data_IF_636887085011
#
_entry.id   IF_636887085011
#
_cell.length_a   1.000
_cell.length_b   1.000
_cell.length_c   1.000
_cell.angle_alpha   90.00
_cell.angle_beta   90.00
_cell.angle_gamma   90.00
#
_symmetry.space_group_name_H-M   'P 1'
#
loop_
_entity.id
_entity.type
_entity.pdbx_description
1 polymer ?
#
# COMPACT_ATOMS: atom_id res chain seq x y z
N UNK A 1 -79.05 51.38 -45.46
CA UNK A 1 -78.57 51.07 -44.28
C UNK A 1 -79.28 50.41 -43.66
N UNK A 2 -78.71 49.17 -42.95
CA UNK A 2 -77.79 49.05 -42.14
C UNK A 2 -77.59 47.22 -42.36
N UNK A 3 -76.42 47.04 -42.52
CA UNK A 3 -75.55 46.01 -41.74
C UNK A 3 -75.92 44.26 -42.12
N UNK A 4 -74.90 43.33 -42.08
CA UNK A 4 -74.22 42.27 -41.71
C UNK A 4 -75.20 40.78 -41.74
N UNK A 5 -74.67 39.91 -41.87
CA UNK A 5 -72.99 39.74 -41.61
C UNK A 5 -72.81 38.48 -42.29
N UNK A 6 -71.78 37.64 -43.47
CA UNK A 6 -71.14 36.92 -43.78
C UNK A 6 -71.08 35.95 -42.40
N UNK A 7 -71.57 34.58 -42.36
CA UNK A 7 -70.78 33.33 -41.65
C UNK A 7 -70.73 31.70 -42.59
N UNK A 8 -69.56 32.71 -42.36
CA UNK A 8 -68.06 30.96 -42.53
C UNK A 8 -68.52 30.07 -41.85
N UNK A 9 -69.17 29.14 -42.16
CA UNK A 9 -68.91 27.49 -41.57
C UNK A 9 -67.62 27.12 -41.21
N UNK A 10 -67.15 27.33 -40.01
CA UNK A 10 -65.86 26.73 -39.70
C UNK A 10 -65.74 25.33 -39.58
N UNK A 11 -64.80 24.73 -40.63
CA UNK A 11 -64.69 23.39 -40.29
C UNK A 11 -63.69 22.63 -39.84
N UNK A 12 -63.86 21.67 -39.12
CA UNK A 12 -62.88 21.13 -38.09
C UNK A 12 -61.36 20.71 -38.73
N UNK A 13 -60.28 20.57 -37.83
CA UNK A 13 -59.27 20.82 -38.06
C UNK A 13 -58.52 19.15 -38.84
N UNK A 14 -58.43 18.59 -39.76
CA UNK A 14 -57.84 17.11 -40.32
C UNK A 14 -56.81 17.75 -39.99
N UNK A 15 -55.56 16.74 -39.18
CA UNK A 15 -55.06 16.03 -38.31
C UNK A 15 -53.49 15.92 -39.20
N UNK A 16 -52.59 16.94 -39.33
CA UNK A 16 -51.79 16.98 -39.84
C UNK A 16 -50.46 16.17 -39.43
N UNK A 17 -50.26 14.58 -39.54
CA UNK A 17 -49.61 13.52 -39.31
C UNK A 17 -48.43 14.11 -39.15
N UNK A 18 -47.90 14.29 -37.89
CA UNK A 18 -46.63 14.72 -37.35
C UNK A 18 -45.56 13.44 -36.78
N UNK A 19 -45.19 13.03 -38.12
CA UNK A 19 -44.19 11.70 -38.29
C UNK A 19 -43.26 11.84 -38.68
N UNK A 20 -42.49 12.80 -37.30
CA UNK A 20 -40.88 13.13 -37.87
C UNK A 20 -40.51 13.23 -36.23
N UNK A 21 -40.27 12.30 -35.38
CA UNK A 21 -39.79 11.56 -34.03
C UNK A 21 -39.70 10.80 -33.95
N UNK A 22 -39.21 9.49 -34.48
CA UNK A 22 -38.70 8.58 -33.94
C UNK A 22 -37.43 8.27 -34.55
N UNK A 23 -36.62 8.97 -34.76
CA UNK A 23 -34.79 8.43 -35.06
C UNK A 23 -33.97 9.35 -34.10
N UNK A 24 -34.37 9.88 -32.99
CA UNK A 24 -33.73 10.36 -32.28
C UNK A 24 -33.21 9.94 -31.11
N UNK A 25 -33.55 8.31 -30.66
CA UNK A 25 -33.73 7.81 -29.41
C UNK A 25 -32.95 6.59 -29.17
N UNK A 26 -32.21 5.65 -30.41
CA UNK A 26 -31.59 4.53 -30.08
C UNK A 26 -29.66 4.61 -30.61
N UNK A 27 -29.23 5.87 -30.47
CA UNK A 27 -28.00 5.89 -30.09
C UNK A 27 -27.33 6.40 -28.65
N UNK A 28 -28.27 6.51 -27.81
CA UNK A 28 -27.47 6.36 -26.40
C UNK A 28 -27.03 5.17 -25.70
N UNK A 29 -27.48 4.13 -26.25
CA UNK A 29 -26.19 2.91 -25.60
C UNK A 29 -24.71 3.07 -25.09
N UNK A 30 -24.45 4.55 -24.52
CA UNK A 30 -22.81 4.63 -23.88
C UNK A 30 -22.91 3.31 -23.00
N UNK A 31 -22.04 2.63 -23.55
CA UNK A 31 -21.41 1.18 -22.67
C UNK A 31 -20.57 2.32 -21.95
N UNK A 32 -21.28 2.47 -20.77
CA UNK A 32 -20.46 3.17 -19.05
C UNK A 32 -19.48 1.66 -18.88
N UNK A 33 -18.74 1.94 -19.44
CA UNK A 33 -17.23 1.15 -19.23
C UNK A 33 -17.08 1.97 -17.81
N UNK A 34 -17.15 0.59 -16.65
CA UNK A 34 -16.72 1.05 -15.48
C UNK A 34 -15.02 1.26 -15.26
N UNK A 35 -15.46 2.62 -14.83
CA UNK A 35 -14.47 3.39 -14.60
C UNK A 35 -13.71 2.58 -13.09
N UNK A 36 -12.53 1.67 -13.61
CA UNK A 36 -12.07 0.84 -12.61
C UNK A 36 -11.45 1.59 -11.74
N UNK A 37 -12.37 2.06 -10.51
CA UNK A 37 -11.47 2.84 -9.20
C UNK A 37 -10.04 2.49 -8.73
N UNK A 38 -8.58 3.52 -9.55
CA UNK A 38 -7.57 3.35 -9.32
C UNK A 38 -7.18 3.05 -7.69
N UNK A 39 -6.86 2.00 -7.16
CA UNK A 39 -6.56 1.39 -5.63
C UNK A 39 -5.07 2.53 -4.99
N UNK A 40 -5.33 3.20 -4.22
CA UNK A 40 -4.34 3.94 -3.76
C UNK A 40 -4.21 3.54 -2.75
N UNK A 41 -2.99 2.53 -2.24
CA UNK A 41 -2.25 1.91 -0.74
C UNK A 41 -1.53 2.78 -0.41
N UNK A 42 -1.83 3.43 0.57
CA UNK A 42 -0.72 4.27 1.29
C UNK A 42 -0.18 3.16 2.43
N UNK A 43 1.83 3.18 1.95
CA UNK A 43 2.62 2.53 2.66
C UNK A 43 3.66 3.50 3.40
N UNK A 44 4.18 3.00 4.00
CA UNK A 44 5.18 3.36 4.88
C UNK A 44 6.60 2.31 5.77
N UNK A 45 7.37 3.76 5.81
CA UNK A 45 8.43 3.05 6.24
C UNK A 45 9.40 4.52 7.43
N UNK A 46 9.83 4.03 8.56
CA UNK A 46 10.12 4.86 9.66
C UNK A 46 11.88 5.19 8.84
N UNK A 47 12.57 4.69 7.96
CA UNK A 47 13.73 4.59 7.37
C UNK A 47 13.86 5.65 6.36
N UNK A 48 14.92 6.64 5.50
CA UNK A 48 14.92 7.38 4.35
C UNK A 48 14.71 6.24 3.47
N UNK A 49 14.67 6.93 2.01
CA UNK A 49 14.14 6.66 0.80
C UNK A 49 15.32 5.52 0.08
N UNK A 50 16.46 6.06 0.46
CA UNK A 50 17.63 5.66 0.50
C UNK A 50 18.41 4.49 1.01
N UNK A 51 17.38 4.30 2.40
CA UNK A 51 18.13 3.30 3.06
C UNK A 51 17.62 1.44 2.35
N UNK A 52 17.65 0.31 2.70
CA UNK A 52 17.22 -0.52 1.85
C UNK A 52 15.40 -0.81 2.14
N UNK A 53 14.88 -0.71 3.60
CA UNK A 53 13.99 -0.18 3.57
C UNK A 53 13.23 0.62 2.62
N UNK A 54 13.71 1.60 2.38
CA UNK A 54 13.29 3.00 1.42
C UNK A 54 13.21 1.93 0.10
N UNK A 55 14.58 1.64 -0.40
CA UNK A 55 14.76 1.07 -1.59
C UNK A 55 13.49 -0.14 -2.01
N UNK A 56 13.16 -0.41 -1.12
CA UNK A 56 12.26 -2.13 -1.52
C UNK A 56 10.68 -1.67 -1.14
N UNK A 57 10.58 -0.68 -0.78
CA UNK A 57 9.29 -0.07 -0.77
C UNK A 57 8.80 0.92 -2.64
N UNK A 58 9.96 1.49 -2.58
CA UNK A 58 10.01 2.19 -3.64
C UNK A 58 10.15 1.01 -4.95
N UNK A 59 10.72 0.16 -4.91
CA UNK A 59 10.76 -1.30 -5.92
C UNK A 59 9.63 -1.59 -5.88
N UNK A 60 9.04 -2.16 -4.61
CA UNK A 60 7.47 -2.86 -4.57
C UNK A 60 6.28 -1.74 -5.29
N UNK A 61 6.34 -0.58 -4.83
CA UNK A 61 5.36 0.63 -5.54
C UNK A 61 5.43 0.84 -6.96
N UNK A 62 6.98 0.64 -7.55
CA UNK A 62 6.71 0.21 -8.95
C UNK A 62 6.39 -0.76 -9.77
N UNK A 63 6.87 -1.91 -8.68
CA UNK A 63 6.41 -3.43 -9.59
C UNK A 63 5.10 -3.33 -9.40
N UNK A 64 4.14 -2.93 -8.35
CA UNK A 64 2.91 -3.39 -8.16
C UNK A 64 2.19 -2.48 -8.86
N UNK A 65 2.27 -1.26 -9.66
CA UNK A 65 2.00 -0.29 -10.56
C UNK A 65 2.24 -0.95 -12.01
N UNK A 66 3.05 -1.48 -12.23
CA UNK A 66 3.57 -2.11 -13.60
C UNK A 66 2.79 -3.14 -13.89
N UNK A 67 2.82 -4.57 -12.44
CA UNK A 67 2.23 -5.51 -13.03
C UNK A 67 0.25 -5.21 -12.63
N UNK A 68 -0.18 -3.76 -12.66
CA UNK A 68 -1.16 -4.41 -12.31
C UNK A 68 -2.06 -3.16 -13.22
N UNK A 69 -1.24 -3.00 -14.55
CA UNK A 69 -1.16 -1.35 -15.21
C UNK A 69 -2.28 -0.33 -15.01
N UNK A 70 -1.32 0.17 -13.53
CA UNK A 70 -1.66 1.23 -12.88
C UNK A 70 -2.73 0.91 -11.96
N UNK A 71 -3.26 -0.14 -11.72
CA UNK A 71 -5.25 -0.76 -11.28
C UNK A 71 -4.49 -0.37 -9.74
N UNK A 72 -3.51 -0.59 -9.40
CA UNK A 72 -3.00 -0.78 -7.93
C UNK A 72 -1.86 0.13 -7.93
N UNK A 73 -1.76 1.41 -7.47
CA UNK A 73 -0.64 2.53 -7.08
C UNK A 73 -0.34 2.74 -5.39
N UNK A 74 0.64 2.93 -5.18
CA UNK A 74 1.16 3.23 -3.71
C UNK A 74 2.15 4.40 -3.24
N UNK A 75 0.89 4.91 -2.71
CA UNK A 75 1.72 6.23 -2.19
C UNK A 75 2.75 6.10 -0.85
N UNK A 76 4.21 6.04 -0.91
CA UNK A 76 4.65 6.09 0.23
C UNK A 76 5.57 7.09 1.13
N UNK A 77 5.58 6.44 1.85
CA UNK A 77 6.04 7.73 2.84
C UNK A 77 7.56 7.17 3.42
N UNK A 78 8.34 8.33 3.87
CA UNK A 78 9.93 7.61 4.15
C UNK A 78 9.81 8.76 5.52
N UNK A 79 11.16 8.45 5.99
CA UNK A 79 11.86 9.16 7.25
C UNK A 79 10.75 9.83 8.20
N UNK A 80 9.91 8.50 8.79
CA UNK A 80 9.02 8.46 9.65
C UNK A 80 7.97 9.22 9.32
N UNK A 81 7.76 10.08 8.03
CA UNK A 81 6.65 11.29 8.01
C UNK A 81 5.08 11.37 8.49
N UNK A 82 5.20 9.83 8.76
CA UNK A 82 3.83 9.34 9.15
C UNK A 82 3.09 9.27 10.87
N UNK A 83 4.85 9.34 11.14
CA UNK A 83 4.87 8.76 12.70
C UNK A 83 4.64 7.61 13.17
N UNK A 84 5.06 6.96 12.20
CA UNK A 84 5.39 4.99 12.66
C UNK A 84 6.37 4.14 12.97
N UNK A 85 6.35 4.22 13.83
CA UNK A 85 7.69 3.30 14.15
C UNK A 85 7.29 1.55 13.93
N UNK A 86 8.30 0.94 13.52
CA UNK A 86 8.18 -0.50 13.19
C UNK A 86 7.69 -1.05 14.35
N UNK A 87 7.57 -0.67 15.46
CA UNK A 87 6.71 -1.37 16.75
C UNK A 87 5.23 -0.79 16.52
N UNK A 88 4.58 0.13 15.80
CA UNK A 88 3.43 0.66 15.74
C UNK A 88 3.12 0.30 14.51
N UNK A 89 3.72 -0.68 13.31
CA UNK A 89 3.37 -0.66 12.18
C UNK A 89 1.74 -1.69 12.11
N UNK A 90 1.96 -2.49 13.29
CA UNK A 90 0.69 -3.40 12.72
C UNK A 90 -0.57 -2.66 13.58
N UNK A 91 -0.32 -1.83 14.58
CA UNK A 91 -1.30 -1.45 15.33
C UNK A 91 -1.77 -0.02 13.98
N UNK A 92 -1.20 0.59 13.93
CA UNK A 92 -1.80 1.74 12.52
C UNK A 92 -1.90 0.88 11.08
N UNK A 93 -1.91 -0.28 10.95
CA UNK A 93 -2.27 -0.76 9.88
C UNK A 93 -3.52 -1.34 10.48
N UNK A 94 -4.09 -1.91 11.51
CA UNK A 94 -5.10 -2.55 12.04
C UNK A 94 -6.45 -1.19 11.98
N UNK A 95 -5.35 0.08 12.36
CA UNK A 95 -6.36 1.40 12.80
C UNK A 95 -6.68 1.96 10.94
N UNK A 96 -6.32 1.46 10.16
CA UNK A 96 -6.20 1.74 8.16
C UNK A 96 -5.86 3.32 8.27
N UNK A 97 -4.64 3.61 8.92
CA UNK A 97 -4.09 4.67 9.07
C UNK A 97 -2.78 4.56 7.52
N UNK A 98 -2.45 2.88 7.54
CA UNK A 98 -1.43 2.58 6.42
C UNK A 98 -2.46 1.37 5.85
N UNK A 99 -2.39 1.13 4.45
CA UNK A 99 -2.92 -0.36 4.32
C UNK A 99 -1.25 -1.35 4.18
N UNK A 100 -0.15 -1.02 4.51
CA UNK A 100 1.28 -1.93 4.78
C UNK A 100 1.98 -0.69 4.95
N UNK A 101 3.20 -1.86 5.02
CA UNK A 101 4.18 -0.75 4.94
C UNK A 101 6.16 -1.52 5.62
N UNK A 102 6.83 -1.53 5.19
CA UNK A 102 8.18 -2.00 5.89
C UNK A 102 8.26 -1.57 7.00
N UNK A 103 8.36 -2.16 8.24
CA UNK A 103 9.33 -2.20 9.39
C UNK A 103 10.60 -3.38 9.99
N UNK A 104 10.95 -2.96 10.52
CA UNK A 104 12.21 -3.82 11.21
C UNK A 104 11.44 -4.84 12.50
N UNK A 105 11.85 -6.46 12.02
CA UNK A 105 10.90 -6.99 12.86
C UNK A 105 11.05 -7.35 14.00
N UNK A 106 12.63 -6.99 14.82
CA UNK A 106 12.95 -7.38 16.13
C UNK A 106 11.90 -5.94 16.60
N UNK A 107 11.48 -4.67 16.05
CA UNK A 107 10.74 -4.11 16.84
C UNK A 107 9.71 -4.73 16.73
N UNK A 108 8.95 -5.57 16.69
CA UNK A 108 7.41 -6.44 16.05
C UNK A 108 7.40 -7.37 17.42
N UNK A 109 8.31 -7.95 18.20
CA UNK A 109 8.74 -8.83 18.84
C UNK A 109 7.88 -9.31 19.95
N UNK A 110 7.34 -8.11 21.02
CA UNK A 110 5.98 -7.66 21.66
C UNK A 110 4.63 -8.31 20.66
N UNK A 111 4.53 -8.40 19.59
CA UNK A 111 3.39 -8.68 18.96
C UNK A 111 3.40 -9.88 18.64
N UNK A 112 4.59 -10.94 18.39
CA UNK A 112 4.79 -12.53 18.18
C UNK A 112 6.38 -12.44 18.49
N UNK A 113 6.90 -13.33 19.63
CA UNK A 113 8.32 -13.31 19.57
C UNK A 113 9.02 -13.92 18.60
N UNK A 114 8.30 -14.66 17.65
CA UNK A 114 8.90 -15.01 16.29
C UNK A 114 9.38 -13.62 15.26
N UNK A 115 9.10 -12.68 15.43
CA UNK A 115 10.13 -11.85 15.01
C UNK A 115 11.48 -11.18 15.64
N UNK A 116 11.69 -11.85 16.85
CA UNK A 116 12.90 -11.54 17.59
C UNK A 116 13.52 -12.31 17.03
N UNK A 117 13.61 -13.97 16.06
CA UNK A 117 14.58 -14.78 15.62
C UNK A 117 15.89 -13.96 14.56
N UNK A 118 15.58 -13.24 13.88
CA UNK A 118 17.12 -12.35 13.47
C UNK A 118 17.58 -11.53 14.13
N UNK A 119 17.60 -11.64 15.21
CA UNK A 119 18.52 -11.03 16.66
C UNK A 119 19.23 -11.21 17.65
N UNK A 120 18.76 -13.05 17.19
CA UNK A 120 19.49 -13.97 17.64
C UNK A 120 20.80 -14.04 17.45
N UNK A 121 22.03 -13.70 18.24
CA UNK A 121 23.46 -13.19 17.97
C UNK A 121 23.73 -14.92 17.41
N UNK A 122 25.45 -14.72 16.69
CA UNK A 122 25.87 -15.76 16.28
C UNK A 122 24.61 -16.49 15.17
N UNK A 123 23.50 -16.58 15.15
CA UNK A 123 22.97 -17.36 14.00
C UNK A 123 23.15 -17.12 12.82
N UNK A 124 22.88 -16.27 12.44
CA UNK A 124 23.35 -15.68 10.77
C UNK A 124 24.23 -14.70 11.02
N UNK A 125 25.81 -15.78 10.29
CA UNK A 125 27.13 -14.74 9.53
C UNK A 125 27.04 -14.80 8.56
N UNK A 126 26.31 -14.73 7.68
CA UNK A 126 26.64 -14.52 6.28
C UNK A 126 25.26 -14.29 5.52
N UNK A 127 25.33 -13.62 4.36
CA UNK A 127 24.19 -12.97 3.66
C UNK A 127 23.52 -14.09 3.09
N UNK A 128 24.24 -15.53 2.91
CA UNK A 128 23.77 -16.41 2.16
C UNK A 128 22.87 -17.17 3.24
N UNK A 129 23.42 -17.36 4.36
CA UNK A 129 22.48 -18.05 6.14
C UNK A 129 21.83 -17.78 6.27
N UNK A 130 21.56 -15.99 6.00
CA UNK A 130 20.28 -14.94 5.83
C UNK A 130 19.69 -15.16 5.12
N UNK A 131 19.93 -15.23 3.58
CA UNK A 131 18.94 -15.62 2.94
C UNK A 131 17.89 -17.46 3.25
N UNK A 132 19.02 -18.55 3.70
CA UNK A 132 18.60 -19.61 3.54
C UNK A 132 18.02 -19.52 4.97
N UNK A 133 17.65 -18.87 5.91
CA UNK A 133 16.93 -18.37 7.33
C UNK A 133 16.05 -17.70 7.18
N UNK A 134 15.52 -16.96 6.17
CA UNK A 134 14.81 -16.07 5.55
C UNK A 134 13.78 -16.96 4.80
N UNK A 135 13.89 -18.19 4.39
CA UNK A 135 13.76 -18.88 3.36
C UNK A 135 12.71 -20.04 4.42
N UNK A 136 13.40 -20.46 5.45
CA UNK A 136 12.98 -21.59 6.36
C UNK A 136 11.57 -20.51 7.08
N UNK A 137 11.76 -19.33 7.94
CA UNK A 137 11.13 -18.98 9.21
C UNK A 137 10.08 -17.77 8.16
N UNK A 138 10.18 -17.77 6.71
CA UNK A 138 9.06 -17.19 6.25
C UNK A 138 7.70 -17.51 6.64
N UNK A 139 7.43 -19.06 6.56
CA UNK A 139 6.23 -19.24 7.25
C UNK A 139 5.45 -19.25 8.25
N UNK A 140 6.38 -18.97 9.58
CA UNK A 140 6.43 -18.34 11.14
C UNK A 140 6.09 -17.32 11.11
N UNK A 141 6.64 -16.04 10.21
CA UNK A 141 6.50 -14.21 9.84
C UNK A 141 4.82 -14.64 9.31
N UNK A 142 4.79 -15.54 8.18
CA UNK A 142 3.16 -15.47 7.73
C UNK A 142 2.01 -16.03 8.62
N UNK A 143 2.18 -17.14 9.24
CA UNK A 143 1.44 -17.08 10.71
C UNK A 143 1.21 -15.98 11.28
N UNK A 144 1.91 -15.38 12.45
CA UNK A 144 2.20 -14.24 13.16
C UNK A 144 1.48 -12.98 12.54
N UNK A 145 1.42 -12.84 11.21
CA UNK A 145 1.12 -12.27 10.65
C UNK A 145 -0.51 -11.67 10.16
N UNK A 146 -0.66 -12.97 9.94
CA UNK A 146 -2.04 -13.54 9.01
C UNK A 146 -3.24 -13.61 10.46
N UNK A 147 -2.62 -14.04 11.92
CA UNK A 147 -3.11 -13.73 13.10
C UNK A 147 -3.47 -12.12 13.16
N UNK A 148 -3.04 -10.94 13.01
CA UNK A 148 -3.33 -9.84 12.97
C UNK A 148 -3.79 -9.22 11.56
N UNK A 149 -4.53 -10.17 10.40
CA UNK A 149 -5.35 -10.42 9.65
C UNK A 149 -3.63 -9.40 8.76
N UNK A 150 -2.98 -9.86 8.50
CA UNK A 150 -1.82 -8.54 7.71
C UNK A 150 -1.48 -10.14 6.49
N UNK A 151 -0.73 -9.37 5.49
CA UNK A 151 0.05 -10.61 4.64
C UNK A 151 1.66 -9.79 4.68
N UNK A 152 2.81 -10.99 4.41
CA UNK A 152 4.01 -10.79 4.52
C UNK A 152 3.94 -10.64 2.77
N UNK A 153 4.25 -9.73 2.26
CA UNK A 153 4.62 -9.42 1.27
C UNK A 153 6.45 -9.48 0.83
N UNK A 154 6.98 -9.09 1.06
CA UNK A 154 8.78 -9.16 0.85
C UNK A 154 9.20 -9.41 2.30
N UNK A 155 10.25 -9.68 2.38
CA UNK A 155 11.58 -9.74 3.20
C UNK A 155 12.90 -8.89 2.67
N UNK A 156 13.41 -7.52 3.90
CA UNK A 156 14.52 -7.55 3.32
C UNK A 156 15.63 -8.11 4.12
N UNK A 157 16.97 -8.33 3.47
CA UNK A 157 18.30 -8.62 4.49
C UNK A 157 18.73 -7.44 5.07
N UNK A 158 18.64 -6.92 6.50
CA UNK A 158 19.74 -5.80 6.42
C UNK A 158 21.27 -6.06 6.58
N UNK A 159 22.20 -5.41 6.38
CA UNK A 159 23.35 -5.53 6.51
C UNK A 159 24.15 -6.02 7.53
N UNK A 160 24.88 -6.63 7.98
CA UNK A 160 25.39 -7.19 9.29
C UNK A 160 25.92 -6.01 10.31
N UNK A 161 24.60 -5.87 11.80
CA UNK A 161 24.99 -4.94 12.59
C UNK A 161 26.42 -5.60 13.51
N UNK A 162 27.12 -4.75 13.84
CA UNK A 162 28.49 -4.74 14.68
C UNK A 162 28.32 -3.27 15.53
N UNK A 163 29.52 -3.40 16.37
CA UNK A 163 29.70 -2.46 17.52
C UNK A 163 30.44 -1.62 16.50
N UNK A 164 30.05 -0.17 16.75
CA UNK A 164 31.01 1.14 16.76
C UNK A 164 31.38 1.78 18.04
N UNK A 165 32.40 1.66 18.16
CA UNK A 165 33.55 2.54 18.83
C UNK A 165 34.24 3.26 18.28
N UNK A 166 34.88 4.23 19.76
CA UNK A 166 35.35 5.61 19.40
C UNK A 166 37.07 4.75 19.55
N UNK A 167 37.12 3.82 20.30
CA UNK A 167 38.34 3.20 20.51
C UNK A 167 38.14 1.64 20.12
N UNK A 168 39.80 1.28 20.07
CA UNK A 168 39.66 -0.26 20.21
C UNK A 168 38.99 -0.87 20.88
N UNK A 169 38.48 -1.84 20.45
CA UNK A 169 37.60 -3.22 21.79
C UNK A 169 38.90 -4.28 21.41
N UNK A 170 39.61 -5.23 22.49
CA UNK A 170 40.01 -6.12 22.44
C UNK A 170 39.78 -7.82 22.63
N UNK A 171 39.07 -7.18 24.10
CA UNK A 171 38.36 -8.30 24.88
C UNK A 171 37.26 -7.94 25.09
N UNK A 172 36.50 -8.99 25.85
CA UNK A 172 35.23 -8.82 26.67
C UNK A 172 34.86 -8.06 27.56
N UNK A 173 36.27 -7.82 28.10
CA UNK A 173 35.96 -6.81 29.30
C UNK A 173 36.00 -5.12 28.88
N UNK A 174 36.49 -5.07 27.44
CA UNK A 174 36.22 -3.83 26.93
C UNK A 174 34.68 -3.46 26.34
N UNK A 175 34.19 -4.51 26.84
CA UNK A 175 32.60 -3.61 26.23
C UNK A 175 31.87 -3.70 27.73
N UNK A 176 31.99 -3.98 29.21
CA UNK A 176 31.54 -3.91 30.33
C UNK A 176 31.49 -2.13 30.22
N UNK A 177 32.72 -1.56 29.56
CA UNK A 177 32.85 -0.10 30.32
C UNK A 177 32.23 0.64 28.68
N UNK A 178 31.57 0.10 28.15
CA UNK A 178 30.56 0.63 27.01
C UNK A 178 29.45 1.15 27.65
N UNK A 179 28.80 2.23 27.27
CA UNK A 179 27.58 2.65 26.84
C UNK A 179 26.87 2.73 25.78
N UNK A 180 26.36 1.58 25.19
CA UNK A 180 25.86 0.98 24.12
C UNK A 180 24.17 1.84 24.17
N UNK A 181 24.15 2.09 22.94
CA UNK A 181 22.84 2.55 22.86
C UNK A 181 22.01 1.00 22.14
N UNK A 182 20.71 1.22 22.28
CA UNK A 182 20.01 -0.08 22.31
C UNK A 182 18.79 0.75 21.96
#
# INVERSE_FOLDING_TARGET
MPRNVLRQDQERPMMRRSFVGFIGAALLCLFEQPALAQVTWQMATEYPQTNISGVGLTTFSRLISAHTNGFVTVRTSFDNELKISSAEMIGAARDGRVTGGDAFTASMEKADPVFGLPTLPFLVQSFEVARAFNARARPLYEKALEAQNLKLLYMTIWPATGLWSDRALNSANDLNALVVRT
#
